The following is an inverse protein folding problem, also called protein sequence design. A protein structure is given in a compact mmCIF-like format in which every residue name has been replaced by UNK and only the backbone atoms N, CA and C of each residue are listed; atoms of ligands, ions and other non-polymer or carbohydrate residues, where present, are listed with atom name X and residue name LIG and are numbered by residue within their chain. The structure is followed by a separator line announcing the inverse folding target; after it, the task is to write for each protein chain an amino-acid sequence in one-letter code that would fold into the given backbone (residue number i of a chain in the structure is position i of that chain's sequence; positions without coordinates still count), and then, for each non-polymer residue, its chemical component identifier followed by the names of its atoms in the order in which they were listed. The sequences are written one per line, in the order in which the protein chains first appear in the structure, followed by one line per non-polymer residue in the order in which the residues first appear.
data_IF_217582484119
#
_entry.id   IF_217582484119
#
_cell.length_a   1.000
_cell.length_b   1.000
_cell.length_c   1.000
_cell.angle_alpha   90.00
_cell.angle_beta   90.00
_cell.angle_gamma   90.00
#
_symmetry.space_group_name_H-M   'P 1'
#
loop_
_entity.id
_entity.type
_entity.pdbx_description
1 polymer ?
#
# COMPACT_ATOMS: atom_id res chain seq x y z
N UNK A 1 -33.77 1.20 6.47
CA UNK A 1 -32.40 1.16 5.31
C UNK A 1 -31.82 0.14 5.92
N UNK A 2 -31.29 -0.86 5.44
CA UNK A 2 -29.92 -2.06 5.78
C UNK A 2 -29.92 -3.11 4.91
N UNK A 3 -28.49 -4.17 4.98
CA UNK A 3 -28.48 -4.87 3.99
C UNK A 3 -29.39 -6.30 4.59
N UNK A 4 -29.64 -6.76 3.35
CA UNK A 4 -30.44 -8.38 3.93
C UNK A 4 -29.22 -8.94 5.20
N UNK A 5 -28.28 -8.88 4.80
CA UNK A 5 -27.36 -9.81 5.90
C UNK A 5 -27.17 -9.71 6.83
N UNK A 6 -27.57 -7.68 7.39
CA UNK A 6 -27.61 -7.26 8.68
C UNK A 6 -28.68 -7.75 9.20
N UNK A 7 -30.07 -7.82 8.95
CA UNK A 7 -31.61 -7.95 9.29
C UNK A 7 -31.47 -9.18 9.90
N UNK A 8 -30.94 -10.49 8.81
CA UNK A 8 -31.18 -11.72 9.04
C UNK A 8 -29.90 -12.53 10.17
N UNK A 9 -29.08 -11.19 10.69
CA UNK A 9 -28.57 -11.83 11.81
C UNK A 9 -26.52 -12.22 11.30
N UNK A 10 -26.26 -11.98 9.72
CA UNK A 10 -24.54 -11.99 9.24
C UNK A 10 -24.17 -10.64 9.20
N UNK A 11 -23.48 -10.40 10.39
CA UNK A 11 -22.62 -8.97 10.73
C UNK A 11 -21.23 -9.35 9.95
N UNK A 12 -21.19 -8.26 9.20
CA UNK A 12 -19.58 -8.01 8.27
C UNK A 12 -18.65 -7.51 8.96
N UNK A 13 -18.01 -8.50 9.38
CA UNK A 13 -16.60 -8.01 10.23
C UNK A 13 -15.40 -7.52 9.19
N UNK A 14 -15.00 -6.61 9.25
CA UNK A 14 -14.43 -5.52 8.67
C UNK A 14 -12.60 -6.08 9.52
N UNK A 15 -11.99 -6.34 8.72
CA UNK A 15 -10.51 -6.51 8.91
C UNK A 15 -9.51 -4.86 8.68
N UNK A 16 -8.78 -5.09 9.47
CA UNK A 16 -7.72 -3.53 8.92
C UNK A 16 -6.58 -3.93 9.58
N UNK A 17 -6.00 -5.21 8.65
CA UNK A 17 -4.35 -5.94 8.82
C UNK A 17 -2.97 -4.97 8.51
N UNK A 18 -3.66 -3.44 8.36
CA UNK A 18 -2.13 -2.64 8.20
C UNK A 18 -2.33 -1.01 8.79
N UNK A 19 -3.84 -1.09 10.28
CA UNK A 19 -4.10 0.36 10.43
C UNK A 19 -3.19 0.41 11.63
N UNK A 20 -2.56 0.02 12.09
CA UNK A 20 -1.24 0.05 12.81
C UNK A 20 0.15 0.07 12.73
N UNK A 21 0.47 -0.54 11.07
CA UNK A 21 1.43 -0.45 10.59
C UNK A 21 2.53 0.66 9.99
N UNK A 22 2.83 1.27 10.46
CA UNK A 22 3.96 2.15 9.47
C UNK A 22 4.14 1.58 8.22
N UNK A 23 4.63 3.15 7.12
CA UNK A 23 4.96 2.13 5.81
C UNK A 23 5.60 1.25 5.61
N UNK A 24 7.30 1.61 6.31
CA UNK A 24 7.88 0.60 6.23
C UNK A 24 7.81 -0.76 6.90
N UNK A 25 6.92 -1.58 7.84
CA UNK A 25 6.29 -1.96 8.06
C UNK A 25 5.15 -2.84 7.13
N UNK A 26 4.56 -2.51 6.38
CA UNK A 26 3.96 -2.63 5.62
C UNK A 26 4.39 -2.95 3.84
N UNK A 27 5.67 -2.29 3.90
CA UNK A 27 6.69 -2.81 2.81
C UNK A 27 7.12 -3.93 3.36
N UNK A 28 8.42 -4.49 4.65
CA UNK A 28 8.59 -5.24 4.69
C UNK A 28 7.45 -6.53 4.89
N UNK A 29 6.10 -6.36 5.20
CA UNK A 29 5.39 -7.60 5.21
C UNK A 29 4.85 -7.80 3.90
N UNK A 30 4.89 -6.52 2.63
CA UNK A 30 4.62 -7.64 1.57
C UNK A 30 6.09 -7.87 0.70
N UNK A 31 6.72 -7.65 1.80
CA UNK A 31 8.47 -8.55 0.75
C UNK A 31 7.89 -9.77 1.58
N UNK A 32 7.78 -10.02 2.70
CA UNK A 32 7.71 -11.47 3.21
C UNK A 32 6.84 -12.39 2.47
N UNK A 33 5.83 -11.90 1.88
CA UNK A 33 4.55 -12.50 1.42
C UNK A 33 4.78 -12.23 -0.34
N UNK A 34 5.79 -12.24 -0.78
CA UNK A 34 6.19 -12.16 -2.08
C UNK A 34 5.39 -11.50 -3.03
N UNK A 35 4.81 -10.27 -2.33
CA UNK A 35 4.50 -8.83 -3.21
C UNK A 35 5.46 -8.46 -4.48
N UNK A 36 4.94 -8.69 -5.67
CA UNK A 36 5.90 -7.85 -6.75
C UNK A 36 5.39 -6.26 -6.40
N UNK A 37 6.41 -5.30 -5.84
CA UNK A 37 6.47 -3.62 -5.81
C UNK A 37 6.52 -3.07 -7.00
N UNK A 38 7.16 -3.97 -8.24
CA UNK A 38 7.42 -3.34 -9.41
C UNK A 38 5.86 -2.92 -10.02
N UNK A 39 5.08 -3.63 -9.82
CA UNK A 39 3.18 -3.91 -10.69
C UNK A 39 2.35 -2.67 -9.39
N UNK A 40 3.02 -2.48 -8.31
CA UNK A 40 1.68 -1.26 -7.36
C UNK A 40 2.09 -0.21 -7.85
N UNK A 41 1.14 0.86 -7.52
CA UNK A 41 1.76 2.43 -7.78
C UNK A 41 1.12 3.40 -6.49
N UNK A 42 1.41 3.84 -5.85
CA UNK A 42 1.49 5.11 -4.89
C UNK A 42 1.20 6.44 -5.47
N UNK A 43 1.84 6.65 -6.37
CA UNK A 43 1.75 8.10 -7.01
C UNK A 43 0.70 8.67 -7.67
N UNK A 44 0.73 9.92 -6.88
CA UNK A 44 -0.63 10.52 -7.39
C UNK A 44 -0.80 10.75 -8.72
N UNK A 45 0.57 10.89 -9.34
CA UNK A 45 0.32 12.13 -10.58
C UNK A 45 0.86 10.84 -11.35
N UNK A 46 1.45 9.88 -12.01
CA UNK A 46 2.92 9.10 -12.73
C UNK A 46 2.58 9.74 -13.76
N UNK A 47 3.75 9.35 -14.42
CA UNK A 47 3.82 9.35 -16.25
C UNK A 47 3.02 8.96 -17.02
N UNK A 48 3.41 9.01 -18.37
CA UNK A 48 2.49 7.79 -19.31
C UNK A 48 2.98 6.68 -19.11
N UNK A 49 4.42 6.43 -18.47
CA UNK A 49 4.93 5.10 -18.62
C UNK A 49 4.71 4.11 -17.15
N UNK A 50 3.70 5.17 -16.57
CA UNK A 50 3.41 4.58 -14.80
C UNK A 50 4.28 5.08 -13.92
N UNK A 51 5.39 5.93 -14.36
CA UNK A 51 6.55 6.06 -13.25
C UNK A 51 6.32 7.22 -12.13
N UNK A 52 6.91 6.67 -11.11
CA UNK A 52 6.32 7.73 -9.77
C UNK A 52 6.88 9.18 -10.14
N UNK A 53 6.25 10.84 -9.67
CA UNK A 53 6.70 11.86 -10.35
C UNK A 53 7.79 12.00 -9.11
N UNK A 54 7.85 11.36 -7.96
CA UNK A 54 8.88 12.03 -7.30
C UNK A 54 8.82 13.68 -6.46
N UNK A 55 7.61 13.64 -6.42
CA UNK A 55 7.63 15.25 -5.99
C UNK A 55 6.14 15.08 -5.14
N UNK A 56 4.90 14.22 -5.28
CA UNK A 56 4.14 14.36 -4.45
C UNK A 56 4.03 13.66 -2.86
N UNK A 57 3.40 13.93 -2.17
CA UNK A 57 3.25 13.24 -0.61
C UNK A 57 3.64 11.54 -1.00
N UNK A 58 2.64 11.00 -1.76
CA UNK A 58 2.70 9.61 -1.67
C UNK A 58 4.00 9.11 -1.80
N UNK A 59 5.02 9.62 -3.03
CA UNK A 59 6.51 9.89 -3.69
C UNK A 59 7.19 9.24 -2.47
N UNK A 60 7.44 10.55 -1.81
CA UNK A 60 7.95 10.71 -0.59
C UNK A 60 7.52 9.61 0.74
N UNK A 61 6.67 9.14 0.70
CA UNK A 61 6.24 7.97 1.91
C UNK A 61 6.42 6.70 1.53
N UNK A 62 6.28 6.72 0.42
CA UNK A 62 7.41 5.17 -0.47
C UNK A 62 8.38 5.56 -0.29
N UNK A 63 9.36 5.98 -0.47
CA UNK A 63 10.40 6.07 -0.97
C UNK A 63 11.12 6.34 0.35
N UNK A 64 10.31 6.68 1.48
CA UNK A 64 11.17 6.74 3.36
C UNK A 64 10.78 5.31 3.49
N UNK A 65 9.45 4.73 3.33
CA UNK A 65 9.44 3.24 3.37
C UNK A 65 10.34 2.06 3.14
N UNK A 66 10.55 2.30 1.99
CA UNK A 66 11.67 1.35 1.04
C UNK A 66 12.94 1.20 1.79
N UNK A 67 13.50 2.66 2.36
CA UNK A 67 14.50 2.87 2.91
C UNK A 67 14.44 2.13 4.35
N UNK A 68 13.75 3.04 5.32
CA UNK A 68 13.37 2.49 6.43
C UNK A 68 13.09 0.67 6.42
N UNK A 69 12.82 0.36 5.63
CA UNK A 69 12.41 -1.11 5.31
C UNK A 69 14.33 -1.75 4.58
N UNK A 70 14.75 -1.29 4.29
CA UNK A 70 16.15 -2.05 4.39
C UNK A 70 15.84 -2.27 2.75
N UNK A 71 14.83 -2.01 2.07
CA UNK A 71 14.58 -2.46 0.53
C UNK A 71 14.87 -1.69 -0.25
N UNK A 72 15.20 -1.75 -1.99
CA UNK A 72 15.22 -0.75 -2.64
C UNK A 72 14.06 -0.99 -3.53
N UNK A 73 13.33 0.43 -3.99
CA UNK A 73 11.88 0.67 -4.09
C UNK A 73 12.08 0.38 -6.53
N UNK A 74 11.75 -1.31 -6.33
CA UNK A 74 11.93 -1.12 -8.10
C UNK A 74 11.27 0.11 -8.79
N UNK A 75 10.82 0.95 -8.75
CA UNK A 75 10.15 2.14 -9.53
C UNK A 75 10.91 3.14 -9.63
N UNK A 76 12.33 3.34 -8.39
CA UNK A 76 13.12 4.37 -8.09
C UNK A 76 14.53 4.03 -8.29
N UNK A 77 14.78 2.57 -8.03
CA UNK A 77 16.28 1.89 -8.17
C UNK A 77 16.47 1.88 -9.36
#
# INVERSE_FOLDING_TARGET
LGTKAGVEGHPIRIETPLIDLKKSEIIALGMKLGVDYSLTSSCYQPDSEGKPCGRCDSCRLRALGFHEAGYSDPLTA
#
